data_IF_328066744219
#
_entry.id   IF_328066744219
#
_cell.length_a   1.000
_cell.length_b   1.000
_cell.length_c   1.000
_cell.angle_alpha   90.00
_cell.angle_beta   90.00
_cell.angle_gamma   90.00
#
_symmetry.space_group_name_H-M   'P 1'
#
loop_
_entity.id
_entity.type
_entity.pdbx_description
1 polymer ?
#
# COMPACT_ATOMS: atom_id res chain seq x y z
N UNK A 1 1.08 27.00 -14.01
CA UNK A 1 2.94 25.91 -13.85
C UNK A 1 2.07 24.87 -13.37
N UNK A 2 2.57 23.76 -14.13
CA UNK A 2 2.28 22.29 -13.13
C UNK A 2 3.91 22.56 -11.96
N UNK A 3 3.66 22.04 -11.05
CA UNK A 3 4.97 22.18 -9.98
C UNK A 3 5.38 20.60 -10.51
N UNK A 4 6.96 20.90 -10.11
CA UNK A 4 7.37 19.75 -10.01
C UNK A 4 6.71 18.50 -9.04
N UNK A 5 6.67 17.82 -9.35
CA UNK A 5 6.85 16.35 -7.77
C UNK A 5 8.08 15.78 -7.54
N UNK A 6 8.46 15.63 -6.36
CA UNK A 6 9.39 14.90 -6.55
C UNK A 6 9.16 14.00 -5.15
N UNK A 7 10.13 12.68 -5.89
CA UNK A 7 10.38 11.27 -4.59
C UNK A 7 11.38 11.85 -3.39
N UNK A 8 11.39 12.01 -2.37
CA UNK A 8 11.69 12.31 -1.28
C UNK A 8 12.86 11.24 -1.20
N UNK A 9 12.17 9.83 -0.87
CA UNK A 9 13.02 8.63 -0.62
C UNK A 9 11.56 7.28 -0.39
N UNK A 10 12.12 6.27 -0.14
CA UNK A 10 11.02 5.26 0.31
C UNK A 10 12.60 4.28 0.61
N UNK A 11 11.58 2.83 1.05
CA UNK A 11 12.07 1.51 1.71
C UNK A 11 11.00 0.59 0.48
N UNK A 12 11.55 -0.71 1.05
CA UNK A 12 11.54 -1.93 0.57
C UNK A 12 11.65 -2.74 1.14
N UNK A 13 11.09 -3.84 1.80
CA UNK A 13 10.79 -5.13 2.76
C UNK A 13 11.64 -5.86 1.81
N UNK A 14 12.39 -7.14 1.99
CA UNK A 14 12.47 -8.21 1.50
C UNK A 14 11.46 -9.43 1.06
N UNK A 15 11.73 -9.05 -0.40
CA UNK A 15 10.56 -10.15 -1.02
C UNK A 15 10.64 -11.71 -1.17
N UNK A 16 11.71 -12.12 -0.39
CA UNK A 16 11.90 -13.47 -0.05
C UNK A 16 11.43 -14.01 1.25
N UNK A 17 11.20 -13.18 1.58
CA UNK A 17 10.29 -13.33 3.48
C UNK A 17 9.14 -13.78 3.40
N UNK A 18 9.02 -15.11 3.96
CA UNK A 18 7.61 -15.72 3.91
C UNK A 18 7.16 -14.86 5.32
N UNK A 19 6.19 -13.73 5.75
CA UNK A 19 5.65 -13.43 6.71
C UNK A 19 4.98 -14.08 7.91
N UNK A 20 4.11 -15.87 7.45
CA UNK A 20 3.35 -16.26 7.86
C UNK A 20 4.31 -16.86 8.39
N UNK A 21 5.42 -17.62 8.00
CA UNK A 21 6.53 -18.21 8.58
C UNK A 21 6.89 -17.86 9.70
N UNK A 22 7.05 -16.08 9.27
CA UNK A 22 7.76 -15.30 10.34
C UNK A 22 6.86 -14.85 12.01
N UNK A 23 5.47 -15.87 11.72
CA UNK A 23 4.71 -15.22 12.40
C UNK A 23 3.93 -13.86 12.88
N UNK A 24 4.52 -13.44 11.50
CA UNK A 24 3.86 -12.06 11.22
C UNK A 24 2.75 -11.46 10.39
N UNK A 25 2.50 -10.13 10.57
CA UNK A 25 1.10 -10.26 9.88
C UNK A 25 1.13 -8.76 9.10
N UNK A 26 0.09 -8.53 8.06
CA UNK A 26 0.26 -7.43 7.41
C UNK A 26 0.59 -5.80 7.88
N UNK A 27 -0.35 -5.83 9.34
CA UNK A 27 0.26 -4.76 10.06
C UNK A 27 2.36 -4.43 10.49
N UNK A 28 2.41 -5.84 10.72
CA UNK A 28 4.40 -5.87 11.45
C UNK A 28 4.81 -5.37 9.67
N UNK A 29 4.15 -5.85 8.33
CA UNK A 29 4.79 -5.84 7.62
C UNK A 29 4.43 -3.71 7.06
N UNK A 30 3.61 -3.18 7.00
CA UNK A 30 3.37 -1.91 6.97
C UNK A 30 3.99 -1.60 7.78
N UNK A 31 3.97 -1.84 9.04
CA UNK A 31 4.88 -1.04 9.83
C UNK A 31 6.71 -1.24 9.54
N UNK A 32 7.08 -2.16 9.27
CA UNK A 32 8.51 -2.51 8.67
C UNK A 32 8.81 -1.32 7.64
N UNK A 33 8.42 -1.42 6.79
CA UNK A 33 8.31 -0.45 5.38
C UNK A 33 8.21 0.82 5.60
N UNK A 34 7.56 1.39 6.70
CA UNK A 34 7.06 3.08 7.11
C UNK A 34 8.01 3.10 7.68
N UNK A 35 8.21 2.59 8.81
CA UNK A 35 9.49 2.57 9.49
C UNK A 35 10.69 3.36 8.79
N UNK A 36 11.04 2.26 7.86
CA UNK A 36 12.19 2.25 6.69
C UNK A 36 12.06 3.58 6.23
N UNK A 37 10.71 4.07 5.52
CA UNK A 37 10.72 4.63 4.71
C UNK A 37 10.89 6.16 5.42
N UNK A 38 10.49 6.25 6.66
CA UNK A 38 10.43 7.34 7.47
C UNK A 38 11.79 7.76 7.53
N UNK A 39 12.69 7.06 8.22
CA UNK A 39 14.13 7.13 8.43
C UNK A 39 14.82 7.31 6.97
N UNK A 40 14.48 7.06 6.02
CA UNK A 40 15.73 7.18 5.18
C UNK A 40 15.39 8.44 4.56
N UNK A 41 14.03 9.53 5.08
CA UNK A 41 13.75 10.96 4.90
C UNK A 41 13.83 11.70 5.72
N UNK A 42 14.61 11.24 7.12
CA UNK A 42 14.74 11.69 8.33
C UNK A 42 13.79 12.74 8.49
N UNK A 43 12.16 12.04 8.54
CA UNK A 43 10.81 11.80 9.09
C UNK A 43 10.71 10.63 10.11
N UNK A 44 9.69 11.32 11.06
CA UNK A 44 9.42 10.82 12.53
C UNK A 44 7.57 10.47 12.01
N UNK A 45 6.84 9.75 12.99
CA UNK A 45 5.52 9.79 13.17
C UNK A 45 5.18 11.45 13.61
N UNK A 46 5.72 12.04 14.35
CA UNK A 46 5.51 13.75 15.02
C UNK A 46 5.31 14.50 13.51
N UNK A 47 5.86 14.18 12.76
CA UNK A 47 6.00 15.16 11.18
C UNK A 47 4.66 14.74 10.81
N UNK A 48 4.16 13.34 10.85
CA UNK A 48 2.92 13.29 10.00
C UNK A 48 2.06 13.90 11.08
N UNK A 49 2.11 14.09 12.20
CA UNK A 49 1.29 14.45 12.92
C UNK A 49 1.14 16.43 13.02
N UNK A 50 2.12 16.66 13.07
CA UNK A 50 1.72 17.97 12.18
C UNK A 50 1.69 18.39 10.83
N UNK A 51 2.26 17.27 10.08
CA UNK A 51 1.43 17.86 8.11
C UNK A 51 0.19 16.80 8.65
N UNK A 52 -0.61 15.83 9.28
CA UNK A 52 -1.62 16.00 9.41
C UNK A 52 -3.12 17.55 10.18
N UNK A 53 -2.27 17.58 11.12
CA UNK A 53 -2.81 19.34 11.33
C UNK A 53 -3.35 19.90 10.41
N UNK A 54 -1.92 20.06 9.57
CA UNK A 54 -2.57 20.92 8.50
C UNK A 54 -3.13 20.56 7.51
N UNK A 55 -3.99 19.72 7.11
CA UNK A 55 -4.04 18.66 5.81
C UNK A 55 -3.13 18.80 5.18
N UNK A 56 -1.96 18.17 5.22
CA UNK A 56 -1.04 18.21 4.19
C UNK A 56 -0.43 17.20 4.09
N UNK A 57 -0.91 15.91 3.85
CA UNK A 57 -0.49 14.61 4.31
C UNK A 57 -1.73 13.26 3.95
N UNK A 58 -1.73 12.50 3.01
CA UNK A 58 -2.80 11.97 2.88
C UNK A 58 -1.61 10.30 2.71
N UNK A 59 -2.59 9.10 2.73
CA UNK A 59 -2.06 7.67 2.25
C UNK A 59 -2.53 7.22 1.06
N UNK A 60 -1.93 6.34 0.30
CA UNK A 60 -2.45 5.65 -1.28
C UNK A 60 -1.75 4.31 -0.76
N UNK A 61 -2.14 3.49 -0.56
CA UNK A 61 -2.29 2.10 -0.45
C UNK A 61 -2.67 1.33 -2.24
N UNK A 62 -1.65 1.19 -2.51
CA UNK A 62 -1.86 -0.16 -3.66
C UNK A 62 -1.59 -1.41 -2.98
N UNK A 63 -2.34 -1.87 -3.43
CA UNK A 63 -3.09 -3.45 -3.26
C UNK A 63 -4.24 -4.37 -4.30
N UNK A 64 -3.66 -5.13 -4.59
CA UNK A 64 -4.30 -6.02 -5.62
C UNK A 64 -5.56 -6.43 -5.02
N UNK A 65 -5.48 -7.37 -3.75
CA UNK A 65 -6.52 -8.72 -3.68
C UNK A 65 -6.29 -9.02 -2.24
N UNK A 66 -6.17 -7.86 -1.22
CA UNK A 66 -6.00 -8.22 0.16
C UNK A 66 -6.93 -9.61 1.01
N UNK A 67 -8.00 -8.64 0.50
CA UNK A 67 -9.41 -9.79 0.69
C UNK A 67 -9.03 -11.17 0.70
N UNK A 68 -8.30 -11.58 -0.37
CA UNK A 68 -7.97 -13.23 -0.24
C UNK A 68 -6.85 -13.77 -0.18
N UNK A 69 -5.55 -12.80 0.07
CA UNK A 69 -4.54 -13.65 0.61
C UNK A 69 -4.62 -13.38 1.93
N UNK A 70 -5.26 -12.46 2.58
CA UNK A 70 -5.00 -11.50 4.50
C UNK A 70 -6.63 -11.65 5.00
N UNK A 71 -7.40 -12.19 3.93
CA UNK A 71 -9.12 -11.82 4.33
C UNK A 71 -9.29 -10.47 4.96
N UNK A 72 -9.07 -9.55 4.19
CA UNK A 72 -9.02 -8.11 4.91
C UNK A 72 -9.18 -7.06 3.54
N UNK A 73 -10.60 -6.42 3.88
CA UNK A 73 -10.55 -5.13 2.85
C UNK A 73 -10.09 -4.02 3.64
N UNK A 74 -10.09 -3.04 2.90
CA UNK A 74 -10.19 -1.52 3.82
C UNK A 74 -8.92 -1.16 4.46
N UNK A 75 -7.94 -1.62 3.23
CA UNK A 75 -6.36 -1.50 3.41
C UNK A 75 -5.57 -0.28 3.81
N UNK A 76 -6.49 0.73 3.94
CA UNK A 76 -5.96 2.07 3.56
C UNK A 76 -6.00 2.83 5.21
N UNK A 77 -7.23 2.07 6.00
CA UNK A 77 -7.34 2.18 6.90
C UNK A 77 -6.36 1.06 8.34
N UNK A 78 -5.48 0.71 8.11
CA UNK A 78 -4.29 -0.23 8.59
C UNK A 78 -3.41 0.59 9.25
N UNK A 79 -3.44 1.76 8.42
CA UNK A 79 -2.46 2.52 8.80
C UNK A 79 -2.44 2.96 10.50
N UNK A 80 -3.99 2.97 10.84
CA UNK A 80 -3.98 4.12 12.11
C UNK A 80 -3.95 2.24 13.28
N UNK A 81 -3.82 1.04 12.54
CA UNK A 81 -3.00 -0.11 13.58
C UNK A 81 -1.69 0.03 13.34
N UNK A 82 -0.97 1.06 12.53
CA UNK A 82 0.53 0.96 12.56
C UNK A 82 0.94 1.96 13.70
N UNK A 83 0.49 2.86 13.51
CA UNK A 83 1.05 3.80 14.72
C UNK A 83 -0.45 4.93 14.92
N UNK A 84 -0.33 5.73 15.91
CA UNK A 84 -1.50 6.63 15.95
C UNK A 84 -1.68 7.66 15.12
N UNK A 85 -0.38 8.21 14.73
CA UNK A 85 0.26 9.27 13.85
C UNK A 85 -0.28 9.48 12.53
N UNK A 86 -1.30 8.22 11.77
CA UNK A 86 -2.34 8.29 10.91
C UNK A 86 -3.71 8.17 11.22
N UNK A 87 -4.16 8.54 12.70
CA UNK A 87 -5.69 8.88 12.97
C UNK A 87 -5.88 10.11 12.14
N UNK A 88 -7.08 10.00 11.19
CA UNK A 88 -7.81 11.35 11.06
C UNK A 88 -6.57 11.35 9.57
N UNK A 89 -5.39 10.99 8.98
CA UNK A 89 -5.46 10.95 8.11
C UNK A 89 -5.63 10.58 6.94
N UNK A 90 -6.12 11.39 5.85
CA UNK A 90 -7.33 10.64 4.54
C UNK A 90 -5.98 9.47 4.35
N UNK A 91 -6.70 8.46 4.14
CA UNK A 91 -5.94 7.29 3.21
C UNK A 91 -7.22 6.56 2.41
N UNK A 92 -6.73 5.85 1.40
CA UNK A 92 -7.34 5.20 0.47
C UNK A 92 -6.84 3.88 -0.37
N UNK A 93 -7.26 2.55 -0.61
CA UNK A 93 -6.94 1.65 -1.45
C UNK A 93 -6.90 1.66 -2.85
N UNK A 94 -5.79 1.97 -3.65
CA UNK A 94 -6.14 2.09 -5.10
C UNK A 94 -5.57 0.32 -5.71
N UNK A 95 -6.04 0.25 -6.94
CA UNK A 95 -6.04 -1.56 -7.36
C UNK A 95 -6.06 -1.63 -8.96
N UNK A 96 -5.42 -1.71 -9.19
CA UNK A 96 -5.25 -2.26 -10.64
C UNK A 96 -4.12 -3.23 -11.47
N UNK A 97 -4.81 -4.68 -9.98
CA UNK A 97 -4.23 -5.60 -10.49
C UNK A 97 -2.14 -5.79 -9.81
N UNK A 98 -1.55 -6.11 -10.71
CA UNK A 98 -0.29 -5.97 -10.50
C UNK A 98 0.12 -4.51 -10.66
N UNK A 99 -0.20 -3.09 -11.37
CA UNK A 99 -0.10 -1.92 -11.35
C UNK A 99 -0.89 -1.29 -10.55
N UNK A 100 -1.24 -1.80 -9.08
CA UNK A 100 -1.83 -1.07 -8.10
C UNK A 100 -1.02 0.25 -7.19
N UNK A 101 0.06 -0.52 -7.24
CA UNK A 101 1.10 0.75 -7.06
C UNK A 101 1.32 1.65 -7.46
N UNK A 102 1.80 1.68 -8.54
CA UNK A 102 1.90 2.52 -9.69
C UNK A 102 0.31 3.67 -9.82
N UNK A 103 -0.64 3.11 -10.23
CA UNK A 103 -2.16 4.03 -9.74
C UNK A 103 -1.81 4.82 -8.44
N UNK A 104 -1.84 3.98 -7.34
CA UNK A 104 -1.73 4.86 -6.20
C UNK A 104 -0.80 6.09 -6.15
N UNK A 105 0.67 5.78 -7.00
CA UNK A 105 1.36 6.91 -6.85
C UNK A 105 0.96 8.39 -8.13
N UNK A 106 0.47 7.70 -9.22
CA UNK A 106 -0.44 8.34 -10.12
C UNK A 106 -1.45 9.39 -9.23
N UNK A 107 -2.41 9.06 -8.45
CA UNK A 107 -2.93 9.51 -7.97
C UNK A 107 -2.69 10.64 -6.56
N UNK A 108 -1.67 9.91 -6.03
CA UNK A 108 -0.75 10.76 -4.96
C UNK A 108 -0.45 12.39 -6.08
N UNK A 109 0.47 11.59 -7.08
CA UNK A 109 1.07 12.81 -7.63
C UNK A 109 0.38 13.98 -7.89
N UNK A 110 -1.26 13.71 -8.55
CA UNK A 110 -2.10 14.31 -8.81
C UNK A 110 -2.54 15.28 -7.75
N UNK A 111 -2.47 14.51 -6.68
CA UNK A 111 -2.96 15.49 -5.16
C UNK A 111 -2.24 16.60 -5.14
N UNK A 112 -0.64 16.25 -5.03
CA UNK A 112 0.58 17.40 -5.17
C UNK A 112 0.15 18.54 -5.85
N UNK A 113 0.04 17.97 -6.94
CA UNK A 113 0.25 19.19 -8.41
C UNK A 113 -0.94 19.95 -8.58
N UNK A 114 -2.39 19.67 -7.50
CA UNK A 114 -3.89 20.12 -6.81
C UNK A 114 -3.16 20.60 -6.10
N UNK A 115 -2.34 20.66 -5.21
CA UNK A 115 -2.06 21.66 -3.75
C UNK A 115 -3.41 20.99 -2.62
N UNK A 116 -3.35 19.82 -2.73
CA UNK A 116 -4.47 19.58 -1.96
C UNK A 116 -3.54 18.83 -0.54
N UNK A 117 -2.16 18.10 -1.30
CA UNK A 117 -1.42 17.82 -0.08
C UNK A 117 0.17 18.19 -0.62
N UNK A 118 0.68 18.14 0.33
CA UNK A 118 2.95 18.65 0.19
C UNK A 118 3.24 16.97 0.35
N UNK A 119 2.97 16.56 0.90
CA UNK A 119 3.63 15.01 1.51
C UNK A 119 2.64 13.98 1.57
N UNK A 120 2.65 13.37 0.36
CA UNK A 120 1.48 11.92 0.33
C UNK A 120 2.60 11.02 0.40
N UNK A 121 2.20 9.81 1.16
CA UNK A 121 3.08 8.51 1.34
C UNK A 121 2.18 7.74 0.56
N UNK A 122 2.45 6.97 -0.42
CA UNK A 122 2.60 6.26 -0.95
C UNK A 122 2.66 4.60 -0.56
N UNK A 123 1.54 3.34 -0.32
CA UNK A 123 2.73 2.11 0.17
C UNK A 123 2.25 1.31 -0.56
N UNK A 124 2.72 -0.28 -1.30
CA UNK A 124 2.54 -0.96 -1.86
C UNK A 124 2.42 -2.11 -0.44
N UNK A 125 1.33 -3.17 -0.78
CA UNK A 125 1.54 -4.20 0.22
C UNK A 125 0.48 -5.30 -0.62
N UNK A 126 1.22 -6.64 0.05
CA UNK A 126 0.67 -7.99 -0.80
C UNK A 126 1.22 -9.03 -0.62
N UNK A 127 0.92 -9.63 0.20
CA UNK A 127 1.48 -10.72 0.64
C UNK A 127 1.05 -11.84 0.12
N UNK A 128 1.28 -12.26 -1.27
CA UNK A 128 1.20 -13.58 -1.77
C UNK A 128 1.60 -14.68 -1.59
N UNK A 129 3.22 -14.85 -0.89
CA UNK A 129 4.37 -15.71 -0.53
C UNK A 129 3.47 -16.78 0.63
N UNK A 130 2.67 -16.00 0.99
CA UNK A 130 1.79 -16.75 2.51
C UNK A 130 1.13 -17.67 2.24
N UNK A 131 0.19 -18.19 0.66
CA UNK A 131 -0.41 -18.73 0.31
C UNK A 131 0.04 -19.92 -0.38
N UNK A 132 -0.48 -21.15 0.00
CA UNK A 132 -0.19 -22.00 -1.11
C UNK A 132 -0.15 -22.01 -2.64
N UNK A 133 0.52 -22.66 -3.48
CA UNK A 133 1.07 -22.61 -5.05
C UNK A 133 -0.73 -22.21 -5.94
N UNK A 134 -1.23 -23.70 -5.54
CA UNK A 134 -2.43 -23.71 -5.93
C UNK A 134 -3.24 -22.40 -6.06
N UNK A 135 -3.65 -22.61 -4.75
CA UNK A 135 -4.42 -21.11 -3.65
C UNK A 135 -3.91 -19.48 -4.61
N UNK A 136 -2.40 -19.46 -4.47
CA UNK A 136 -1.98 -18.33 -5.00
C UNK A 136 -2.53 -18.24 -6.73
N UNK A 137 -2.39 -19.19 -7.50
CA UNK A 137 -2.87 -19.18 -8.65
C UNK A 137 -4.43 -18.37 -8.96
N UNK A 138 -5.11 -19.54 -8.43
CA UNK A 138 -6.45 -19.10 -8.64
C UNK A 138 -6.60 -17.78 -8.49
N UNK A 139 -6.00 -17.33 -7.05
CA UNK A 139 -6.33 -16.09 -6.87
C UNK A 139 -5.64 -15.48 -7.99
N UNK A 140 -4.62 -15.57 -8.10
CA UNK A 140 -3.75 -14.30 -9.15
C UNK A 140 -4.93 -14.28 -10.50
N UNK A 141 -5.49 -15.66 -10.99
CA UNK A 141 -6.00 -15.92 -11.98
C UNK A 141 -7.33 -14.66 -12.67
N UNK A 142 -7.89 -14.28 -11.02
CA UNK A 142 -8.67 -13.10 -10.79
C UNK A 142 -8.40 -11.72 -11.26
N UNK A 143 -7.09 -11.43 -12.11
CA UNK A 143 -6.78 -10.11 -12.44
C UNK A 143 -7.06 -10.49 -13.86
N UNK A 144 -7.45 -11.81 -14.35
CA UNK A 144 -8.33 -11.49 -15.60
C UNK A 144 -9.56 -11.86 -15.42
N UNK A 145 -10.48 -11.88 -16.05
CA UNK A 145 -11.76 -12.23 -16.57
C UNK A 145 -12.32 -13.10 -16.30
N UNK A 146 -12.28 -13.99 -15.11
CA UNK A 146 -12.24 -15.15 -13.99
C UNK A 146 -13.55 -15.89 -14.48
N UNK A 147 -14.98 -15.28 -15.07
CA UNK A 147 -15.85 -16.01 -15.09
C UNK A 147 -15.93 -16.55 -16.21
N UNK A 148 -15.18 -15.77 -16.77
CA UNK A 148 -14.97 -16.25 -18.85
C UNK A 148 -13.67 -17.50 -18.93
N UNK A 149 -12.61 -16.84 -18.51
CA UNK A 149 -11.56 -17.88 -18.71
C UNK A 149 -11.20 -18.80 -17.58
N UNK A 150 -11.31 -18.99 -16.63
CA UNK A 150 -11.83 -20.12 -15.44
C UNK A 150 -12.50 -21.61 -16.01
N UNK A 151 -13.29 -21.24 -17.45
CA UNK A 151 -13.57 -21.87 -17.74
C UNK A 151 -12.94 -23.38 -19.04
N UNK A 152 -11.97 -22.34 -19.21
CA UNK A 152 -11.18 -22.98 -20.03
C UNK A 152 -10.12 -23.13 -19.86
N UNK A 153 -9.16 -22.41 -18.87
CA UNK A 153 -7.81 -22.78 -18.43
C UNK A 153 -8.00 -23.29 -16.77
N UNK A 154 -7.03 -23.83 -16.29
CA UNK A 154 -7.13 -23.65 -14.81
C UNK A 154 -5.75 -23.15 -14.81
N UNK A 155 -6.26 -22.01 -13.90
CA UNK A 155 -5.19 -20.55 -13.14
C UNK A 155 -3.84 -21.62 -11.81
#
# INVERSE_FOLDING_TARGET
MIGKVYVLGGAQTDFERNWKKENKNTIALLKEVLDDALNAVNLSYEDIIELNKKNKVACFVGNFIGEMYVNQGHLGALLTEVNEAFYGVPSARYEAACASGAVALDAAMAKIESGAYDVPIVVGSEMMNTADAKVCRDILGRAAFYEKEAQNVEF
#
